data_IF_221165424175
#
_entry.id   IF_221165424175
#
_cell.length_a   1.000
_cell.length_b   1.000
_cell.length_c   1.000
_cell.angle_alpha   90.00
_cell.angle_beta   90.00
_cell.angle_gamma   90.00
#
_symmetry.space_group_name_H-M   'P 1'
#
loop_
_entity.id
_entity.type
_entity.pdbx_description
1 polymer ?
#
# COMPACT_ATOMS: atom_id res chain seq x y z
N UNK A 1 -9.74 0.36 -8.62
CA UNK A 1 -10.18 0.82 -8.08
C UNK A 1 -10.91 2.35 -8.92
N UNK A 2 -12.51 2.29 -8.58
CA UNK A 2 -12.76 3.75 -8.90
C UNK A 2 -12.61 4.90 -8.65
N UNK A 3 -13.13 5.84 -9.26
CA UNK A 3 -11.86 7.52 -9.06
C UNK A 3 -12.56 7.84 -7.90
N UNK A 4 -13.88 8.07 -7.52
CA UNK A 4 -14.87 8.09 -6.70
C UNK A 4 -14.42 7.40 -5.14
N UNK A 5 -14.14 5.93 -5.01
CA UNK A 5 -13.62 5.33 -4.24
C UNK A 5 -12.86 6.01 -3.71
N UNK A 6 -11.75 6.02 -4.64
CA UNK A 6 -10.02 6.82 -3.44
C UNK A 6 -10.62 7.68 -3.42
N UNK A 7 -11.33 8.68 -4.03
CA UNK A 7 -11.63 10.15 -3.38
C UNK A 7 -12.17 9.88 -2.17
N UNK A 8 -12.90 9.46 -1.70
CA UNK A 8 -13.30 9.06 -0.22
C UNK A 8 -12.60 8.72 0.66
N UNK A 9 -12.04 7.96 0.33
CA UNK A 9 -10.34 7.17 1.24
C UNK A 9 -9.71 8.47 1.17
N UNK A 10 -9.45 9.06 0.38
CA UNK A 10 -8.86 10.02 0.97
C UNK A 10 -9.30 11.58 1.55
N UNK A 11 -10.51 11.30 1.84
CA UNK A 11 -11.19 12.17 2.40
C UNK A 11 -11.20 11.66 4.15
N UNK A 12 -11.51 10.36 4.47
CA UNK A 12 -11.40 9.88 5.70
C UNK A 12 -9.57 9.53 5.82
N UNK A 13 -8.82 9.78 5.03
CA UNK A 13 -7.55 9.92 5.75
C UNK A 13 -6.99 11.31 6.51
N UNK A 14 -7.47 12.09 5.87
CA UNK A 14 -7.64 13.58 5.93
C UNK A 14 -8.35 13.83 7.64
N UNK A 15 -9.16 13.33 7.65
CA UNK A 15 -9.99 13.44 8.53
C UNK A 15 -9.43 12.38 10.01
N UNK A 16 -8.41 11.72 9.85
CA UNK A 16 -8.05 10.96 10.77
C UNK A 16 -7.20 12.02 12.06
N UNK A 17 -7.12 11.63 12.94
CA UNK A 17 -6.75 12.37 14.35
C UNK A 17 -5.88 11.44 15.34
N UNK A 18 -6.16 9.62 15.08
CA UNK A 18 -5.71 9.17 16.41
C UNK A 18 -4.39 9.39 16.36
N UNK A 19 -4.16 9.21 17.72
CA UNK A 19 -2.71 8.96 17.67
C UNK A 19 -1.36 7.97 17.16
N UNK A 20 -2.41 6.85 17.38
CA UNK A 20 -1.56 5.45 16.68
C UNK A 20 -0.79 5.37 15.32
N UNK A 21 -1.22 6.41 14.20
CA UNK A 21 -0.82 6.77 13.19
C UNK A 21 -0.56 8.41 12.69
N UNK A 22 0.42 8.78 12.17
CA UNK A 22 1.12 10.43 11.73
C UNK A 22 0.22 10.13 10.39
N UNK A 23 -1.20 11.05 10.17
CA UNK A 23 -1.45 11.32 8.65
C UNK A 23 -1.08 12.38 8.02
N UNK A 24 0.05 13.03 6.72
CA UNK A 24 0.71 13.76 6.54
C UNK A 24 0.06 14.55 4.76
N UNK A 25 -0.53 14.72 4.40
CA UNK A 25 -0.53 15.21 3.37
C UNK A 25 0.90 15.69 2.43
N UNK A 26 0.63 15.48 1.31
CA UNK A 26 2.00 15.67 0.92
C UNK A 26 1.61 17.00 -0.55
N UNK A 27 1.98 18.08 -0.34
CA UNK A 27 1.66 18.63 -1.84
C UNK A 27 2.13 18.41 -2.92
N UNK A 28 0.99 18.80 -3.68
CA UNK A 28 0.41 17.95 -5.28
C UNK A 28 0.50 19.33 -5.88
N UNK A 29 0.67 19.75 -6.92
CA UNK A 29 0.91 20.73 -8.22
C UNK A 29 -0.36 20.19 -8.90
N UNK A 30 -0.94 20.59 -9.59
CA UNK A 30 -2.28 20.73 -10.24
C UNK A 30 -2.62 19.14 -10.52
N UNK A 31 -2.77 18.32 -9.64
CA UNK A 31 -3.10 17.15 -8.87
C UNK A 31 -2.14 15.87 -9.45
N UNK A 32 -1.04 16.90 -9.52
CA UNK A 32 0.13 15.75 -9.31
C UNK A 32 1.54 15.83 -8.47
N UNK A 33 2.23 14.41 -8.53
CA UNK A 33 3.79 14.30 -7.64
C UNK A 33 4.77 15.02 -8.45
N UNK A 34 5.53 15.86 -8.03
CA UNK A 34 6.38 16.17 -8.54
C UNK A 34 7.51 15.97 -7.59
N UNK A 35 9.27 15.72 -7.91
CA UNK A 35 10.15 15.51 -6.97
C UNK A 35 10.43 14.59 -5.77
N UNK A 36 8.91 13.21 -6.36
CA UNK A 36 9.07 12.15 -5.57
C UNK A 36 9.61 10.46 -5.85
N UNK A 37 9.10 9.83 -6.96
CA UNK A 37 10.20 9.08 -7.89
C UNK A 37 9.68 9.30 -8.97
N UNK A 38 10.70 8.93 -10.04
CA UNK A 38 10.29 8.94 -11.44
C UNK A 38 8.80 8.24 -11.77
N UNK A 39 8.68 7.35 -11.07
CA UNK A 39 7.28 6.54 -11.97
C UNK A 39 5.89 7.00 -10.96
N UNK A 40 6.43 7.86 -10.16
CA UNK A 40 4.89 8.62 -9.94
C UNK A 40 4.52 9.90 -10.76
N UNK A 41 5.94 10.63 -10.75
CA UNK A 41 6.07 11.99 -10.99
C UNK A 41 5.02 11.95 -12.23
N UNK A 42 4.15 13.24 -12.44
CA UNK A 42 3.60 13.71 -13.22
C UNK A 42 2.09 13.35 -13.63
N UNK A 43 1.95 12.43 -13.09
CA UNK A 43 0.99 11.32 -13.21
C UNK A 43 -0.27 11.80 -12.92
N UNK A 44 -1.83 11.46 -12.73
CA UNK A 44 -2.83 12.28 -12.21
C UNK A 44 -2.60 11.41 -11.08
N UNK A 45 -2.98 12.49 -9.64
CA UNK A 45 -3.12 11.90 -8.67
C UNK A 45 -4.53 12.70 -7.34
N UNK A 46 -5.47 11.99 -6.82
CA UNK A 46 -6.04 12.43 -6.39
C UNK A 46 -5.61 12.81 -4.39
N UNK A 47 -4.65 12.39 -4.60
CA UNK A 47 -4.01 12.74 -2.92
C UNK A 47 -2.93 11.88 -2.53
N UNK A 48 -2.05 12.21 -2.43
CA UNK A 48 -0.14 11.45 -1.19
C UNK A 48 -0.38 11.29 -0.04
N UNK A 49 -0.20 10.67 0.98
CA UNK A 49 0.07 11.17 1.77
C UNK A 49 2.00 10.25 2.93
N UNK A 50 1.97 10.85 3.86
CA UNK A 50 3.47 10.46 4.43
C UNK A 50 2.50 9.75 5.51
N UNK A 51 2.43 8.51 5.78
CA UNK A 51 1.68 7.54 7.00
C UNK A 51 2.86 7.42 7.91
N UNK A 52 3.18 7.19 9.37
CA UNK A 52 4.30 7.16 10.23
C UNK A 52 3.31 6.17 10.98
N UNK A 53 3.90 5.42 11.62
CA UNK A 53 3.53 4.46 13.06
C UNK A 53 4.61 4.93 14.04
N UNK A 54 4.26 6.08 15.16
CA UNK A 54 5.46 6.32 15.76
C UNK A 54 6.35 5.46 16.57
N UNK A 55 7.58 5.05 16.32
CA UNK A 55 8.57 4.36 16.71
C UNK A 55 8.37 3.06 15.74
N UNK A 56 8.12 3.31 14.68
CA UNK A 56 7.92 1.85 13.42
C UNK A 56 8.30 2.23 11.97
N UNK A 57 8.34 1.95 10.86
CA UNK A 57 8.02 2.09 10.34
C UNK A 57 7.49 3.38 9.94
N UNK A 58 7.80 3.90 8.50
CA UNK A 58 6.78 5.11 7.62
C UNK A 58 6.53 4.58 5.64
N UNK A 59 5.74 4.85 5.00
CA UNK A 59 5.11 4.47 4.15
C UNK A 59 4.54 6.03 3.55
N UNK A 60 4.96 5.61 2.12
CA UNK A 60 4.08 7.09 1.43
C UNK A 60 2.94 5.77 0.81
N UNK A 61 1.81 7.01 0.72
CA UNK A 61 0.43 6.10 0.21
C UNK A 61 0.04 7.38 -0.89
N UNK A 62 -0.08 6.74 -1.99
CA UNK A 62 -0.24 7.74 -3.23
C UNK A 62 -1.79 6.49 -3.99
N UNK A 63 -2.76 7.57 -3.77
CA UNK A 63 -4.11 7.34 -4.42
C UNK A 63 -3.83 7.72 -6.25
N UNK A 64 -3.52 7.19 -6.91
CA UNK A 64 -2.87 7.43 -8.11
C UNK A 64 -3.02 6.76 -9.35
N UNK A 65 -3.27 7.31 -10.26
CA UNK A 65 -3.72 6.56 -11.66
C UNK A 65 -2.48 6.35 -12.39
N UNK A 66 -1.93 5.19 -11.79
CA UNK A 66 -1.12 4.43 -11.66
C UNK A 66 -0.45 4.01 -13.00
N UNK A 67 -1.56 3.80 -14.19
CA UNK A 67 -0.75 3.14 -15.35
C UNK A 67 -1.63 3.95 -16.17
N UNK A 68 -2.19 5.50 -16.37
CA UNK A 68 -2.83 6.43 -16.93
C UNK A 68 -3.58 5.83 -17.66
N UNK A 69 -4.93 5.14 -16.93
CA UNK A 69 -6.10 4.54 -17.55
C UNK A 69 -7.37 4.86 -16.58
N UNK A 70 -7.37 5.55 -16.23
CA UNK A 70 -8.20 6.14 -15.21
C UNK A 70 -8.25 4.96 -14.62
N UNK A 71 -7.80 4.33 -13.93
CA UNK A 71 -7.75 3.30 -13.03
C UNK A 71 -7.06 3.59 -11.97
N UNK A 72 -7.66 4.35 -10.83
CA UNK A 72 -7.03 4.16 -9.45
C UNK A 72 -6.44 3.34 -8.66
N UNK A 73 -5.57 3.50 -8.19
CA UNK A 73 -4.11 2.53 -7.46
C UNK A 73 -4.10 3.44 -5.73
N UNK A 74 -4.08 2.15 -5.11
CA UNK A 74 -3.61 2.65 -3.85
C UNK A 74 -1.73 2.28 -4.01
N UNK A 75 -0.61 3.02 -3.60
CA UNK A 75 0.40 2.54 -4.01
C UNK A 75 1.01 3.34 -2.63
N UNK A 76 2.02 1.90 -2.70
CA UNK A 76 2.56 2.20 -1.18
C UNK A 76 3.76 2.05 -1.50
N UNK A 77 4.78 3.44 -1.38
CA UNK A 77 6.09 3.23 -1.35
C UNK A 77 6.62 3.17 0.17
N UNK A 78 7.86 2.53 0.03
CA UNK A 78 8.94 2.75 1.21
C UNK A 78 9.24 4.40 1.54
N UNK A 79 9.14 4.62 2.71
CA UNK A 79 9.95 6.22 2.76
C UNK A 79 11.00 6.42 2.57
N UNK A 80 12.12 5.67 1.97
CA UNK A 80 13.26 6.39 1.20
C UNK A 80 13.15 6.49 -0.28
N UNK A 81 11.74 6.24 -0.54
CA UNK A 81 11.16 6.49 -1.90
C UNK A 81 12.04 5.16 -3.19
N UNK A 82 12.90 4.41 -2.32
CA UNK A 82 13.57 3.57 -3.30
C UNK A 82 12.70 2.32 -3.97
N UNK A 83 11.48 2.08 -3.53
CA UNK A 83 11.02 1.09 -4.14
C UNK A 83 9.21 1.07 -3.56
N UNK A 84 8.25 0.52 -4.80
CA UNK A 84 6.96 0.01 -4.46
C UNK A 84 6.83 -0.87 -3.63
N UNK A 85 6.60 -1.02 -2.27
CA UNK A 85 6.11 -2.06 -1.74
C UNK A 85 4.63 -2.78 -1.94
N UNK A 86 3.72 -2.50 -2.43
CA UNK A 86 2.67 -2.25 -2.74
C UNK A 86 1.46 -1.93 -3.73
N UNK A 87 0.99 -2.64 -4.54
CA UNK A 87 0.29 -1.90 -5.86
C UNK A 87 -1.32 -2.31 -5.67
N UNK A 88 -2.01 -1.28 -5.00
CA UNK A 88 -3.78 -2.10 -4.60
C UNK A 88 -4.56 -1.61 -5.64
N UNK A 89 -5.68 -2.65 -6.37
CA UNK A 89 -6.21 -1.67 -7.20
C UNK A 89 -7.85 -2.55 -7.20
N UNK A 90 -7.72 -3.81 -7.14
CA UNK A 90 -8.68 -5.19 -7.04
C UNK A 90 -9.41 -4.65 -6.17
N UNK A 91 -10.73 -3.92 -6.00
CA UNK A 91 -12.17 -3.92 -4.82
C UNK A 91 -12.57 -6.01 -5.48
N UNK A 92 -12.95 -6.37 -4.49
CA UNK A 92 -13.88 -7.67 -4.23
C UNK A 92 -14.76 -6.94 -3.21
N UNK A 93 -16.54 -7.70 -3.28
CA UNK A 93 -16.95 -7.30 -2.35
C UNK A 93 -17.66 -8.84 -2.09
N UNK A 94 -17.71 -8.93 -0.69
CA UNK A 94 -17.85 -10.21 0.21
C UNK A 94 -19.15 -9.79 0.61
N UNK A 95 -19.68 -10.13 0.94
CA UNK A 95 -21.43 -10.44 2.05
C UNK A 95 -21.88 -8.50 2.45
N UNK A 96 -21.70 -7.95 1.28
CA UNK A 96 -22.10 -6.46 1.10
C UNK A 96 -20.78 -5.65 1.64
N UNK A 97 -19.53 -5.90 1.83
CA UNK A 97 -18.59 -5.48 2.64
C UNK A 97 -17.47 -5.50 1.18
N UNK A 98 -17.04 -4.07 0.66
CA UNK A 98 -16.07 -3.94 -0.22
C UNK A 98 -14.88 -3.95 0.60
N UNK A 99 -13.78 -5.00 0.21
CA UNK A 99 -12.57 -5.24 0.21
C UNK A 99 -11.11 -4.56 -0.90
N UNK A 100 -10.39 -4.55 -0.35
CA UNK A 100 -9.31 -4.17 -1.69
C UNK A 100 -8.35 -5.20 -1.19
N UNK A 101 -8.41 -5.60 -2.11
CA UNK A 101 -7.25 -6.99 -2.36
C UNK A 101 -6.20 -7.12 -2.92
N UNK A 102 -5.01 -7.40 -2.34
CA UNK A 102 -4.00 -7.67 -2.76
C UNK A 102 -3.25 -9.16 -2.97
N UNK A 103 -2.37 -9.45 -3.76
CA UNK A 103 -1.95 -10.74 -3.96
C UNK A 103 -0.19 -10.99 -3.70
N UNK A 104 0.45 -11.39 -2.80
CA UNK A 104 1.73 -11.24 -2.75
C UNK A 104 2.33 -12.18 -4.20
N UNK A 105 2.83 -11.00 -4.94
CA UNK A 105 3.48 -11.77 -6.52
C UNK A 105 5.11 -11.58 -6.54
N UNK A 106 5.95 -11.83 -5.69
CA UNK A 106 7.12 -11.60 -6.19
C UNK A 106 7.88 -11.88 -7.68
N UNK A 107 8.79 -10.58 -8.27
CA UNK A 107 9.24 -10.62 -9.26
C UNK A 107 10.40 -10.38 -9.73
N UNK A 108 11.01 -10.56 -8.76
CA UNK A 108 13.19 -10.31 -8.01
C UNK A 108 13.52 -11.28 -9.71
N UNK A 109 14.61 -10.97 -10.15
CA UNK A 109 15.14 -11.93 -11.42
C UNK A 109 16.73 -12.35 -10.94
N UNK A 110 16.35 -12.80 -9.38
CA UNK A 110 17.21 -13.86 -9.02
C UNK A 110 17.28 -15.52 -8.90
N UNK A 111 15.76 -15.83 -9.42
CA UNK A 111 15.11 -17.09 -9.50
C UNK A 111 14.58 -17.50 -8.02
N UNK A 112 14.97 -17.10 -6.86
CA UNK A 112 14.56 -17.54 -6.00
C UNK A 112 12.81 -16.84 -5.27
N UNK A 113 11.81 -16.21 -6.70
CA UNK A 113 10.71 -16.14 -6.00
C UNK A 113 9.71 -16.72 -5.91
N UNK A 114 10.21 -18.47 -5.99
CA UNK A 114 9.40 -19.46 -5.63
C UNK A 114 9.18 -19.40 -3.66
N UNK A 115 11.11 -19.64 -3.40
CA UNK A 115 11.44 -19.20 -2.21
C UNK A 115 10.41 -18.65 -1.12
N UNK A 116 10.47 -17.29 -1.53
CA UNK A 116 9.68 -16.34 -0.97
C UNK A 116 8.29 -16.34 -0.94
N UNK A 117 7.88 -16.92 -2.09
CA UNK A 117 5.80 -17.27 -2.41
C UNK A 117 5.56 -18.89 -1.13
N UNK A 118 6.56 -19.66 -1.28
CA UNK A 118 6.64 -20.67 -0.35
C UNK A 118 6.81 -19.95 1.21
N UNK A 119 7.92 -19.55 1.80
CA UNK A 119 7.69 -18.60 3.14
C UNK A 119 7.30 -17.80 3.14
N UNK A 120 6.05 -17.03 2.68
CA UNK A 120 5.06 -15.78 2.99
C UNK A 120 3.86 -17.05 2.98
N UNK A 121 3.31 -17.72 1.99
CA UNK A 121 2.38 -18.59 2.55
C UNK A 121 2.12 -19.72 3.94
N UNK A 122 3.88 -20.03 4.11
CA UNK A 122 3.85 -20.76 5.56
C UNK A 122 3.86 -20.03 6.35
N UNK A 123 4.14 -19.01 6.80
CA UNK A 123 4.67 -17.84 7.88
C UNK A 123 3.40 -16.82 8.24
N UNK A 124 1.90 -16.63 6.69
CA UNK A 124 0.82 -15.87 6.65
C UNK A 124 -0.06 -16.45 6.42
N UNK A 125 -0.15 -17.64 6.58
CA UNK A 125 -1.42 -18.47 5.69
C UNK A 125 -1.68 -18.26 4.56
N UNK A 126 -1.66 -17.56 3.58
CA UNK A 126 -2.07 -16.94 1.99
C UNK A 126 -1.59 -15.86 1.71
N UNK A 127 -1.20 -15.95 0.20
CA UNK A 127 -0.53 -15.32 -0.12
C UNK A 127 -1.84 -13.93 -1.01
N UNK A 128 -2.95 -13.76 -0.28
CA UNK A 128 -3.91 -12.91 -0.75
C UNK A 128 -3.96 -12.38 0.65
N UNK A 129 -4.00 -10.94 0.26
CA UNK A 129 -4.53 -10.02 1.51
C UNK A 129 -5.83 -9.35 1.07
N UNK A 130 -7.20 -9.43 1.82
CA UNK A 130 -8.26 -8.78 2.00
C UNK A 130 -8.70 -7.55 2.96
N UNK A 131 -8.38 -6.24 2.67
CA UNK A 131 -8.29 -5.69 3.48
C UNK A 131 -10.01 -4.62 3.44
N UNK A 132 -10.63 -4.71 4.41
CA UNK A 132 -12.19 -3.63 4.46
C UNK A 132 -11.41 -2.10 4.23
N UNK A 133 -12.55 -2.02 3.05
CA UNK A 133 -12.73 -0.23 2.40
C UNK A 133 -13.04 0.35 3.81
N UNK A 134 -12.46 1.34 4.60
CA UNK A 134 -13.15 2.24 4.91
C UNK A 134 -14.55 2.93 4.78
N UNK A 135 -15.69 2.80 5.16
CA UNK A 135 -16.86 3.29 4.34
C UNK A 135 -17.05 4.89 6.03
N UNK A 136 -16.40 4.64 6.86
CA UNK A 136 -16.03 5.84 7.89
C UNK A 136 -15.01 6.08 9.01
N UNK A 137 -14.74 7.31 9.33
CA UNK A 137 -12.81 7.32 9.23
C UNK A 137 -13.28 6.73 10.58
N UNK A 138 -13.72 6.24 11.68
CA UNK A 138 -13.11 5.25 12.50
C UNK A 138 -12.88 3.94 12.13
N UNK A 139 -13.31 3.87 10.92
CA UNK A 139 -12.71 2.53 10.64
C UNK A 139 -10.99 2.59 9.70
N UNK A 140 -10.33 3.46 10.30
CA UNK A 140 -9.30 4.08 9.06
C UNK A 140 -8.08 3.69 9.87
N UNK A 141 -8.14 3.41 11.22
CA UNK A 141 -7.09 2.94 11.94
C UNK A 141 -6.75 1.30 11.94
N UNK A 142 -8.02 0.49 11.51
CA UNK A 142 -8.21 -0.93 11.00
C UNK A 142 -7.32 -1.11 9.96
N UNK A 143 -7.77 -0.01 9.04
CA UNK A 143 -7.79 0.02 7.47
C UNK A 143 -5.85 0.10 7.49
N UNK A 144 -5.43 1.22 8.44
CA UNK A 144 -4.01 1.64 8.01
C UNK A 144 -3.33 0.24 9.06
N UNK A 145 -3.39 -0.17 9.97
CA UNK A 145 -3.37 -1.68 10.70
C UNK A 145 -2.72 -2.80 9.45
N UNK A 146 -3.65 -2.84 8.78
CA UNK A 146 -3.84 -3.98 8.05
C UNK A 146 -2.92 -3.25 7.15
N UNK A 147 -2.52 -2.69 6.26
CA UNK A 147 -1.62 -2.01 4.75
C UNK A 147 -0.62 -2.30 5.82
N UNK A 148 -0.38 -1.77 7.03
CA UNK A 148 1.00 -1.73 8.00
C UNK A 148 1.55 -3.33 7.69
N UNK A 149 0.86 -3.91 8.08
CA UNK A 149 0.96 -5.46 8.25
C UNK A 149 1.16 -6.00 6.81
N UNK A 150 0.35 -6.06 5.75
CA UNK A 150 0.98 -6.02 4.44
C UNK A 150 2.27 -5.74 4.27
N UNK A 151 2.55 -4.61 4.26
CA UNK A 151 3.94 -3.96 4.01
C UNK A 151 4.93 -4.70 4.87
N UNK A 152 5.06 -4.49 6.21
CA UNK A 152 5.71 -6.02 6.78
C UNK A 152 5.61 -7.06 6.45
N UNK A 153 4.95 -7.89 6.23
CA UNK A 153 4.56 -9.33 5.91
C UNK A 153 5.59 -9.27 4.55
N UNK A 154 5.21 -8.37 3.35
CA UNK A 154 5.98 -8.02 2.33
C UNK A 154 7.71 -7.84 2.28
N UNK A 155 8.30 -7.11 3.06
CA UNK A 155 9.33 -6.90 3.54
C UNK A 155 10.04 -8.00 3.94
N UNK A 156 9.34 -8.72 4.88
CA UNK A 156 9.91 -9.92 5.42
C UNK A 156 10.31 -10.50 4.63
N UNK A 157 9.09 -11.30 3.66
CA UNK A 157 9.59 -12.71 3.25
C UNK A 157 10.51 -11.87 1.78
N UNK A 158 10.87 -10.93 1.16
CA UNK A 158 11.41 -10.28 0.29
C UNK A 158 13.10 -10.75 0.51
N UNK A 159 13.22 -10.44 2.34
CA UNK A 159 14.89 -10.76 2.56
C UNK A 159 14.84 -12.64 3.18
N UNK A 160 14.12 -13.11 3.36
CA UNK A 160 14.11 -14.42 3.35
C UNK A 160 15.34 -15.41 3.29
N UNK A 161 15.69 -15.06 1.53
CA UNK A 161 16.69 -15.64 0.60
C UNK A 161 17.71 -15.23 1.03
N UNK A 162 18.03 -13.76 1.65
CA UNK A 162 19.23 -13.27 2.39
C UNK A 162 19.90 -14.12 3.08
N UNK A 163 18.83 -14.39 4.48
CA UNK A 163 19.09 -14.87 5.85
C UNK A 163 19.22 -16.72 5.34
N UNK A 164 18.55 -17.30 4.06
CA UNK A 164 19.02 -18.58 4.07
C UNK A 164 20.50 -18.64 3.37
N UNK A 165 20.88 -17.84 2.51
CA UNK A 165 22.27 -17.67 1.34
C UNK A 165 23.37 -17.68 2.62
N UNK A 166 23.16 -17.49 4.50
CA UNK A 166 24.46 -17.33 5.16
C UNK A 166 24.21 -18.93 5.95
N UNK A 167 23.64 -19.65 5.53
CA UNK A 167 23.35 -21.31 5.97
C UNK A 167 24.11 -22.26 5.54
#
# INVERSE_FOLDING_TARGET
MEKKLAHHLSIYLEQYKEPTYEVSKLPTLNNTLSQFHQWANGKPVIAAYDVAKPGEESYYFLLIDWHRNNNYYLVIYAHDKSTTIAELNKIIEENGVNFLSWKYNPLKRDGKNDIRKSYYKHTFGTTTMNIPLPTLTVEIEGFLTQLFKLCHNRVRADKIVDIYDFQ
#
